data_IF_797528915777
#
_entry.id   IF_797528915777
#
_cell.length_a   1.000
_cell.length_b   1.000
_cell.length_c   1.000
_cell.angle_alpha   90.00
_cell.angle_beta   90.00
_cell.angle_gamma   90.00
#
_symmetry.space_group_name_H-M   'P 1'
#
loop_
_entity.id
_entity.type
_entity.pdbx_description
1 polymer ?
#
# COMPACT_ATOMS: atom_id res chain seq x y z
N UNK A 1 -18.38 -4.42 -10.65
CA UNK A 1 -17.28 -5.46 -11.00
C UNK A 1 -16.40 -5.82 -9.87
N UNK A 2 -15.75 -7.24 -9.76
CA UNK A 2 -15.19 -7.42 -8.56
C UNK A 2 -13.54 -7.19 -9.16
N UNK A 3 -12.72 -6.95 -8.70
CA UNK A 3 -10.96 -7.18 -9.08
C UNK A 3 -10.76 -8.54 -8.83
N UNK A 4 -10.13 -8.90 -9.76
CA UNK A 4 -9.50 -10.52 -9.56
C UNK A 4 -8.77 -10.17 -7.95
N UNK A 5 -8.63 -11.23 -7.54
CA UNK A 5 -7.85 -11.68 -5.99
C UNK A 5 -6.58 -11.27 -6.16
N UNK A 6 -6.03 -11.44 -7.19
CA UNK A 6 -4.38 -11.52 -7.72
C UNK A 6 -4.55 -10.10 -7.86
N UNK A 7 -5.27 -9.26 -8.98
CA UNK A 7 -4.51 -8.17 -8.88
C UNK A 7 -4.29 -7.04 -8.17
N UNK A 8 -3.31 -6.24 -8.79
CA UNK A 8 -2.82 -5.27 -7.56
C UNK A 8 -3.60 -4.23 -7.49
N UNK A 9 -3.88 -3.67 -6.51
CA UNK A 9 -4.67 -2.45 -6.17
C UNK A 9 -4.16 -1.36 -6.19
N UNK A 10 -4.23 -0.28 -6.97
CA UNK A 10 -3.46 1.39 -7.17
C UNK A 10 -4.45 1.94 -6.34
N UNK A 11 -3.81 2.59 -5.21
CA UNK A 11 -4.24 3.89 -4.66
C UNK A 11 -3.91 4.98 -4.82
N UNK A 12 -3.90 6.45 -5.15
CA UNK A 12 -3.71 7.50 -5.95
C UNK A 12 -3.95 8.77 -4.68
N UNK A 13 -3.21 9.19 -3.63
CA UNK A 13 -3.45 10.48 -2.58
C UNK A 13 -2.67 11.15 -3.13
N UNK A 14 -2.93 13.10 -3.11
CA UNK A 14 -2.26 14.07 -2.88
C UNK A 14 -1.58 14.18 -1.43
N UNK A 15 -1.78 13.86 -0.39
CA UNK A 15 -1.33 14.14 0.73
C UNK A 15 0.02 12.44 1.38
N UNK A 16 0.75 13.29 1.63
CA UNK A 16 2.34 12.49 2.41
C UNK A 16 1.29 11.41 3.05
N UNK A 17 2.06 10.27 3.02
CA UNK A 17 1.86 9.23 3.60
C UNK A 17 2.21 9.49 5.58
N UNK A 18 1.27 9.27 6.35
CA UNK A 18 1.62 9.24 7.57
C UNK A 18 1.69 7.81 8.17
N UNK A 19 2.85 7.70 9.14
CA UNK A 19 2.48 6.39 10.19
C UNK A 19 1.79 5.49 10.06
N UNK A 20 0.24 5.62 10.64
CA UNK A 20 -0.67 5.31 11.12
C UNK A 20 -0.89 4.57 9.27
N UNK A 21 -1.27 5.53 8.27
CA UNK A 21 -1.41 5.04 6.96
C UNK A 21 -0.60 3.72 6.26
N UNK A 22 0.53 4.12 6.38
CA UNK A 22 1.44 2.85 6.64
C UNK A 22 1.29 2.06 6.96
N UNK A 23 1.16 1.93 8.61
CA UNK A 23 0.69 0.30 8.85
C UNK A 23 -0.35 -0.02 8.82
N UNK A 24 -1.77 0.64 8.57
CA UNK A 24 -2.98 -0.30 8.17
C UNK A 24 -2.98 -0.02 6.52
N UNK A 25 -1.88 0.08 5.85
CA UNK A 25 -1.97 -0.33 4.02
C UNK A 25 -1.24 -2.06 4.33
N UNK A 26 0.18 -1.82 4.88
CA UNK A 26 1.01 -2.90 5.51
C UNK A 26 -0.19 -4.02 6.18
N UNK A 27 -0.94 -4.04 6.84
CA UNK A 27 -1.67 -4.66 7.67
C UNK A 27 -2.50 -5.21 6.69
N UNK A 28 -3.30 -4.37 5.63
CA UNK A 28 -4.46 -4.43 4.82
C UNK A 28 -3.52 -5.90 3.61
N UNK A 29 -2.69 -5.23 3.24
CA UNK A 29 -1.52 -6.30 2.31
C UNK A 29 -1.98 -8.07 3.15
N UNK A 30 -0.87 -7.43 4.18
CA UNK A 30 -1.07 -8.88 4.84
C UNK A 30 -2.60 -9.54 5.04
N UNK A 31 -3.65 -9.48 5.40
CA UNK A 31 -4.94 -9.98 5.40
C UNK A 31 -5.65 -10.31 4.03
N UNK A 32 -5.68 -9.31 2.96
CA UNK A 32 -6.01 -9.41 2.07
C UNK A 32 -4.81 -10.37 1.40
N UNK A 33 -3.36 -10.85 0.97
CA UNK A 33 -2.68 -11.41 0.18
C UNK A 33 -2.86 -10.43 -0.87
N UNK A 34 -2.95 -9.16 -1.10
CA UNK A 34 -2.50 -8.17 -2.38
C UNK A 34 -1.77 -7.50 -2.14
N UNK A 35 -0.97 -7.21 -3.02
CA UNK A 35 -0.26 -6.29 -3.70
C UNK A 35 -0.96 -4.89 -3.80
N UNK A 36 -0.58 -3.98 -2.98
CA UNK A 36 -1.33 -2.51 -2.71
C UNK A 36 0.11 -1.37 -3.26
N UNK A 37 0.00 -1.05 -4.13
CA UNK A 37 0.74 0.20 -4.74
C UNK A 37 0.02 1.48 -4.30
N UNK A 38 0.98 2.59 -3.07
CA UNK A 38 0.23 3.68 -2.94
C UNK A 38 0.97 4.72 -3.51
N UNK A 39 0.92 5.14 -4.19
CA UNK A 39 1.15 6.90 -4.40
C UNK A 39 0.78 7.68 -3.67
N UNK A 40 1.85 8.39 -3.22
CA UNK A 40 1.44 9.17 -2.22
C UNK A 40 2.60 10.67 -3.23
N UNK A 41 1.68 11.61 -2.41
CA UNK A 41 2.70 13.13 -2.84
C UNK A 41 4.01 13.10 -3.05
N UNK A 42 5.40 12.06 -2.47
CA UNK A 42 6.42 12.03 -2.95
C UNK A 42 6.63 10.69 -3.85
N UNK A 43 6.24 9.97 -3.05
CA UNK A 43 6.75 8.49 -3.50
C UNK A 43 5.57 7.15 -4.51
N UNK A 44 6.01 6.31 -4.62
CA UNK A 44 5.39 4.95 -4.46
C UNK A 44 5.73 4.44 -3.26
N UNK A 45 4.61 3.52 -2.49
CA UNK A 45 4.65 2.42 -1.64
C UNK A 45 4.35 1.16 -2.23
N UNK A 46 5.39 0.08 -2.32
CA UNK A 46 4.53 -1.00 -2.93
C UNK A 46 4.76 -1.97 -1.46
N UNK A 47 3.31 -1.76 -1.12
CA UNK A 47 3.05 -2.97 0.01
C UNK A 47 2.64 -4.93 -0.40
N UNK A 48 3.30 -5.55 0.31
CA UNK A 48 3.18 -6.22 -0.02
C UNK A 48 3.92 -7.75 1.06
N UNK A 49 2.27 -8.75 1.17
CA UNK A 49 2.95 -9.27 2.17
C UNK A 49 3.22 -9.01 3.94
N UNK A 50 2.59 -7.47 3.92
CA UNK A 50 2.68 -6.94 5.25
C UNK A 50 4.17 -6.33 5.89
N UNK A 51 4.69 -6.06 4.28
CA UNK A 51 5.79 -5.09 3.99
C UNK A 51 5.99 -3.62 3.05
N UNK A 52 6.30 -2.93 3.59
CA UNK A 52 6.77 -1.64 2.17
C UNK A 52 8.08 -1.80 1.69
N UNK A 53 8.28 -1.67 0.83
CA UNK A 53 9.29 -1.51 -0.23
C UNK A 53 10.18 -0.02 0.35
N UNK A 54 9.43 0.56 1.22
CA UNK A 54 9.55 2.09 1.71
C UNK A 54 10.88 2.09 3.12
N UNK A 55 11.12 1.12 3.22
CA UNK A 55 12.05 0.52 4.49
C UNK A 55 11.74 1.43 5.70
N UNK A 56 10.22 1.31 5.90
CA UNK A 56 9.88 2.39 6.89
C UNK A 56 10.64 3.32 6.81
N UNK A 57 10.77 4.09 5.86
CA UNK A 57 10.74 5.69 5.47
C UNK A 57 9.64 6.37 4.83
N UNK A 58 8.79 6.48 5.48
CA UNK A 58 7.53 7.36 4.89
C UNK A 58 7.66 8.10 3.87
#
# INVERSE_FOLDING_TARGET
MKTPSEAPILVIKNLRMCDDCHLAVVLISKVTKRMIIVRDANRFHHFQDGSCSCANYW
#
